data_IF_906157368893
#
_entry.id   IF_906157368893
#
_cell.length_a   1.000
_cell.length_b   1.000
_cell.length_c   1.000
_cell.angle_alpha   90.00
_cell.angle_beta   90.00
_cell.angle_gamma   90.00
#
_symmetry.space_group_name_H-M   'P 1'
#
loop_
_entity.id
_entity.type
_entity.pdbx_description
1 polymer ?
#
# COMPACT_ATOMS: atom_id res chain seq x y z
N UNK A 1 24.71 12.90 -79.92
CA UNK A 1 25.43 12.41 -78.95
C UNK A 1 25.22 13.03 -77.35
N UNK A 2 24.83 12.64 -76.38
CA UNK A 2 24.05 12.47 -74.71
C UNK A 2 24.43 13.65 -74.41
N UNK A 3 23.91 14.46 -73.55
CA UNK A 3 23.53 14.37 -72.47
C UNK A 3 21.93 14.75 -71.65
N UNK A 4 21.19 13.97 -70.80
CA UNK A 4 20.02 14.01 -70.46
C UNK A 4 20.77 14.68 -68.50
N UNK A 5 20.09 15.92 -68.50
CA UNK A 5 20.69 16.39 -67.00
C UNK A 5 19.21 16.53 -66.50
N UNK A 6 19.58 15.35 -65.65
CA UNK A 6 18.22 14.81 -64.53
C UNK A 6 17.62 16.35 -63.43
N UNK A 7 17.53 16.84 -63.41
CA UNK A 7 16.72 17.54 -61.94
C UNK A 7 16.53 16.59 -61.12
N UNK A 8 17.59 16.27 -60.29
CA UNK A 8 16.92 15.33 -59.05
C UNK A 8 16.18 16.46 -58.02
N UNK A 9 15.02 16.94 -58.05
CA UNK A 9 15.11 17.68 -56.49
C UNK A 9 15.07 16.97 -55.54
N UNK A 10 15.76 16.78 -54.37
CA UNK A 10 15.77 16.21 -53.27
C UNK A 10 14.95 16.84 -52.49
N UNK A 11 13.77 16.52 -52.43
CA UNK A 11 12.61 17.17 -51.44
C UNK A 11 13.36 16.48 -50.04
N UNK A 12 14.50 17.45 -48.89
CA UNK A 12 14.41 17.68 -48.12
C UNK A 12 13.52 17.25 -47.14
N UNK A 13 12.09 16.52 -46.86
CA UNK A 13 11.29 16.16 -45.44
C UNK A 13 12.17 16.45 -44.28
N UNK A 14 12.98 17.78 -44.05
CA UNK A 14 13.14 18.14 -42.75
C UNK A 14 11.81 18.21 -41.72
N UNK A 15 11.46 17.06 -41.36
CA UNK A 15 10.99 17.29 -40.27
C UNK A 15 11.47 18.20 -39.08
N UNK A 16 10.92 19.58 -38.42
CA UNK A 16 11.70 20.59 -37.48
C UNK A 16 12.01 19.62 -36.33
N UNK A 17 13.03 19.69 -36.14
CA UNK A 17 14.15 19.22 -34.79
C UNK A 17 13.28 19.56 -33.80
N UNK A 18 12.89 20.90 -34.15
CA UNK A 18 12.07 21.64 -32.88
C UNK A 18 10.67 21.03 -32.45
N UNK A 19 10.03 20.10 -33.79
CA UNK A 19 9.00 19.70 -33.24
C UNK A 19 9.21 17.99 -32.90
N UNK A 20 10.13 17.80 -32.85
CA UNK A 20 10.50 16.59 -31.89
C UNK A 20 10.44 16.44 -30.19
N UNK A 21 11.29 17.90 -30.73
CA UNK A 21 12.28 18.29 -28.86
C UNK A 21 11.13 18.82 -27.90
N UNK A 22 9.79 19.35 -28.68
CA UNK A 22 8.90 19.89 -28.10
C UNK A 22 7.79 18.65 -27.54
N UNK A 23 7.81 17.52 -28.37
CA UNK A 23 6.92 16.26 -28.15
C UNK A 23 7.70 15.68 -26.84
N UNK A 24 8.78 15.53 -27.21
CA UNK A 24 9.72 14.44 -25.73
C UNK A 24 9.16 15.74 -24.82
N UNK A 25 9.49 16.80 -24.48
CA UNK A 25 9.21 17.54 -23.53
C UNK A 25 7.96 17.08 -22.95
N UNK A 26 6.95 17.59 -23.90
CA UNK A 26 5.53 17.42 -23.23
C UNK A 26 5.06 15.98 -22.70
N UNK A 27 5.81 14.91 -23.51
CA UNK A 27 5.26 13.34 -23.05
C UNK A 27 6.04 13.18 -21.37
N UNK A 28 7.45 14.16 -21.34
CA UNK A 28 7.66 14.00 -19.84
C UNK A 28 7.18 14.99 -18.92
N UNK A 29 7.12 15.77 -19.25
CA UNK A 29 5.99 16.86 -18.16
C UNK A 29 4.81 16.07 -18.17
N UNK A 30 3.93 15.53 -18.78
CA UNK A 30 2.72 14.89 -18.29
C UNK A 30 3.36 13.31 -17.70
N UNK A 31 3.83 12.72 -17.99
CA UNK A 31 5.32 11.48 -17.32
C UNK A 31 5.35 12.48 -15.72
N UNK A 32 6.15 13.16 -15.32
CA UNK A 32 6.45 13.69 -13.84
C UNK A 32 5.11 14.04 -13.65
N UNK A 33 3.76 14.62 -14.02
CA UNK A 33 2.54 15.11 -13.35
C UNK A 33 1.94 13.53 -12.63
N UNK A 34 1.88 12.39 -13.26
CA UNK A 34 1.35 11.48 -13.14
C UNK A 34 1.96 10.40 -12.02
N UNK A 35 3.79 10.79 -12.27
CA UNK A 35 4.26 9.79 -11.22
C UNK A 35 4.47 10.81 -9.73
N UNK A 36 4.03 12.26 -9.87
CA UNK A 36 4.08 12.87 -8.45
C UNK A 36 2.56 12.91 -8.04
N UNK A 37 1.48 12.69 -8.78
CA UNK A 37 0.33 12.11 -8.51
C UNK A 37 0.22 10.60 -7.98
N UNK A 38 1.33 9.17 -7.99
CA UNK A 38 1.22 8.34 -7.89
C UNK A 38 0.61 7.46 -8.45
N UNK A 39 0.13 7.72 -9.56
CA UNK A 39 -0.72 7.16 -10.95
C UNK A 39 0.54 6.38 -11.87
N UNK A 40 1.73 5.59 -11.00
CA UNK A 40 2.35 4.88 -11.80
C UNK A 40 1.86 3.79 -13.00
N UNK A 41 1.16 3.82 -13.11
CA UNK A 41 0.16 2.83 -14.74
C UNK A 41 0.11 3.91 -15.66
N UNK A 42 0.06 4.90 -15.23
CA UNK A 42 -0.48 6.15 -16.30
C UNK A 42 1.15 6.70 -16.66
N UNK A 43 1.81 7.22 -15.61
CA UNK A 43 3.34 7.40 -16.04
C UNK A 43 4.47 6.42 -16.54
N UNK A 44 4.30 5.39 -16.97
CA UNK A 44 5.04 4.03 -16.84
C UNK A 44 5.36 4.09 -18.30
N UNK A 45 3.79 4.31 -19.01
CA UNK A 45 3.90 3.89 -20.66
C UNK A 45 4.51 5.16 -21.57
N UNK A 46 4.53 6.53 -20.62
CA UNK A 46 5.48 7.70 -21.23
C UNK A 46 6.54 7.92 -20.84
N UNK A 47 7.34 7.12 -19.86
CA UNK A 47 8.37 7.39 -19.51
C UNK A 47 8.97 6.33 -20.90
N UNK A 48 8.60 5.05 -20.98
CA UNK A 48 8.52 4.11 -21.90
C UNK A 48 8.99 5.02 -23.08
N UNK A 49 7.94 5.04 -23.82
CA UNK A 49 8.12 5.99 -24.82
C UNK A 49 9.18 6.80 -25.08
N UNK A 50 9.16 7.49 -24.32
CA UNK A 50 10.54 8.36 -24.20
C UNK A 50 12.28 7.86 -24.38
N UNK A 51 12.45 6.45 -23.69
CA UNK A 51 13.19 5.53 -23.40
C UNK A 51 13.44 4.82 -25.20
N UNK A 52 12.46 4.49 -25.71
CA UNK A 52 12.51 3.88 -27.22
C UNK A 52 12.71 5.24 -27.96
N UNK A 53 12.94 6.02 -27.77
CA UNK A 53 13.41 7.14 -28.79
C UNK A 53 14.54 7.53 -28.14
N UNK A 54 15.34 9.04 -28.05
CA UNK A 54 16.35 9.49 -27.88
C UNK A 54 16.78 9.31 -26.33
N UNK A 55 16.07 8.54 -25.15
CA UNK A 55 16.78 8.40 -24.30
C UNK A 55 16.84 6.85 -23.84
N UNK A 56 17.19 6.27 -24.33
CA UNK A 56 17.20 4.51 -24.21
C UNK A 56 18.32 4.53 -23.39
N UNK A 57 19.84 5.52 -22.93
CA UNK A 57 20.42 5.36 -21.60
C UNK A 57 19.99 5.85 -20.48
N UNK A 58 19.48 7.06 -20.84
CA UNK A 58 19.22 8.07 -19.63
C UNK A 58 18.76 7.22 -18.37
N UNK A 59 19.57 7.46 -17.34
CA UNK A 59 19.48 6.95 -16.01
C UNK A 59 18.11 7.79 -15.35
N UNK A 60 18.11 9.11 -15.31
CA UNK A 60 16.93 9.70 -14.68
C UNK A 60 15.84 9.24 -14.90
N UNK A 61 15.44 9.03 -16.91
CA UNK A 61 14.29 8.34 -17.12
C UNK A 61 14.21 6.49 -16.35
N UNK A 62 15.33 6.33 -16.13
CA UNK A 62 15.70 4.25 -16.06
C UNK A 62 14.96 4.63 -14.14
N UNK A 63 15.73 5.63 -13.91
CA UNK A 63 15.15 5.59 -12.36
C UNK A 63 13.30 5.41 -12.03
N UNK A 64 12.79 6.25 -12.97
CA UNK A 64 11.38 6.31 -12.80
C UNK A 64 10.81 5.57 -13.10
N UNK A 65 11.26 5.14 -14.43
CA UNK A 65 10.68 3.44 -14.65
C UNK A 65 10.68 2.52 -13.19
N UNK A 66 12.00 2.65 -12.94
CA UNK A 66 12.28 1.22 -11.99
C UNK A 66 10.67 1.81 -10.67
N UNK A 67 10.75 3.32 -10.34
CA UNK A 67 10.29 3.32 -9.28
C UNK A 67 8.48 2.87 -9.55
N UNK A 68 8.35 3.41 -10.99
CA UNK A 68 6.86 3.21 -11.55
C UNK A 68 6.71 1.88 -11.09
N UNK A 69 7.25 0.57 -12.22
CA UNK A 69 7.55 -0.75 -11.85
C UNK A 69 7.29 -1.55 -10.38
N UNK A 70 8.39 -1.17 -9.23
CA UNK A 70 7.81 -1.44 -8.03
C UNK A 70 6.82 -0.52 -7.25
N UNK A 71 6.18 -0.10 -8.09
CA UNK A 71 4.52 0.05 -6.85
C UNK A 71 3.28 -0.49 -7.77
N UNK A 72 3.49 -1.13 -8.98
CA UNK A 72 2.91 -1.99 -9.86
C UNK A 72 2.46 -3.05 -9.20
N UNK A 73 1.46 -3.64 -8.52
CA UNK A 73 1.48 -5.01 -8.63
C UNK A 73 1.60 -6.16 -9.49
N UNK A 74 2.58 -6.79 -9.38
CA UNK A 74 2.80 -8.09 -10.52
C UNK A 74 4.02 -7.76 -11.29
N UNK A 75 4.50 -6.50 -11.34
CA UNK A 75 5.20 -5.67 -12.46
C UNK A 75 6.62 -5.47 -11.40
N UNK A 76 6.79 -5.76 -10.53
CA UNK A 76 8.36 -5.15 -9.70
C UNK A 76 9.39 -5.79 -9.86
N UNK A 77 9.15 -7.06 -10.48
CA UNK A 77 10.59 -7.87 -11.05
C UNK A 77 11.08 -7.02 -12.40
N UNK A 78 10.23 -6.55 -12.66
CA UNK A 78 11.10 -5.28 -14.20
C UNK A 78 12.01 -4.38 -13.48
N UNK A 79 12.01 -3.56 -12.41
CA UNK A 79 12.13 -2.80 -11.73
C UNK A 79 13.72 -3.19 -11.51
N UNK A 80 14.50 -4.23 -11.62
CA UNK A 80 15.48 -4.27 -10.92
C UNK A 80 16.01 -3.68 -12.50
N UNK A 81 15.79 -4.49 -13.72
CA UNK A 81 17.06 -4.12 -14.61
C UNK A 81 17.11 -2.48 -15.14
N UNK A 82 15.81 -1.77 -14.85
CA UNK A 82 16.11 -0.34 -15.23
C UNK A 82 16.90 0.08 -13.70
N UNK A 83 16.87 0.12 -12.50
CA UNK A 83 17.13 0.40 -11.35
C UNK A 83 18.68 -0.10 -11.43
N UNK A 84 19.33 -1.11 -11.50
CA UNK A 84 20.83 -1.19 -12.23
C UNK A 84 21.43 -0.80 -12.78
N UNK A 85 20.67 -0.05 -14.10
CA UNK A 85 21.23 1.00 -15.14
C UNK A 85 21.24 2.32 -14.73
N UNK A 86 20.29 2.81 -13.75
CA UNK A 86 19.78 3.72 -13.37
C UNK A 86 21.19 4.47 -12.11
N UNK A 87 21.42 3.35 -11.24
CA UNK A 87 22.20 3.79 -9.99
C UNK A 87 23.64 3.64 -10.39
N UNK A 88 24.02 2.75 -11.71
CA UNK A 88 25.22 3.31 -11.88
C UNK A 88 26.06 4.47 -12.50
N UNK A 89 24.76 5.54 -12.86
CA UNK A 89 24.89 6.56 -13.12
C UNK A 89 24.33 7.29 -12.08
N UNK A 90 24.42 7.44 -10.97
CA UNK A 90 24.00 8.06 -9.66
C UNK A 90 24.98 9.12 -9.47
N UNK A 91 24.12 10.47 -8.98
CA UNK A 91 25.04 11.59 -8.88
C UNK A 91 24.68 12.74 -7.66
N UNK A 92 25.41 13.17 -6.91
CA UNK A 92 24.89 13.97 -6.08
C UNK A 92 24.57 15.74 -6.49
N UNK A 93 25.20 15.43 -7.76
CA UNK A 93 24.89 16.93 -8.48
C UNK A 93 23.29 16.82 -9.10
N UNK A 94 22.89 15.64 -9.05
CA UNK A 94 21.49 15.74 -9.61
C UNK A 94 20.58 16.35 -9.89
N UNK A 95 20.09 16.76 -11.31
CA UNK A 95 18.61 18.08 -11.35
C UNK A 95 17.41 17.26 -10.76
N UNK A 96 16.36 17.50 -10.37
CA UNK A 96 15.46 17.19 -10.17
C UNK A 96 14.51 17.80 -11.65
N UNK A 97 13.77 16.89 -12.24
CA UNK A 97 12.35 17.31 -13.05
C UNK A 97 13.11 18.27 -14.11
N UNK A 98 14.77 18.12 -14.48
CA UNK A 98 14.54 17.92 -16.08
C UNK A 98 14.99 16.71 -16.93
N UNK A 99 14.31 16.79 -17.86
CA UNK A 99 14.28 15.77 -19.36
C UNK A 99 15.68 16.38 -19.77
N UNK A 100 16.59 16.89 -19.63
CA UNK A 100 18.05 17.07 -19.39
C UNK A 100 19.12 16.82 -19.03
N UNK A 101 18.29 15.88 -17.39
CA UNK A 101 19.27 15.39 -16.48
C UNK A 101 19.45 13.91 -17.67
N UNK A 102 20.63 13.77 -17.17
CA UNK A 102 20.88 12.06 -17.94
C UNK A 102 21.67 11.30 -16.48
N UNK A 103 22.04 11.57 -15.56
CA UNK A 103 22.15 11.03 -14.17
C UNK A 103 21.01 10.79 -13.21
N UNK A 104 21.10 9.45 -12.67
CA UNK A 104 20.35 9.32 -11.42
C UNK A 104 20.19 10.23 -10.16
N UNK A 105 19.46 10.12 -9.64
CA UNK A 105 19.61 10.70 -7.72
C UNK A 105 20.21 9.69 -7.11
N UNK A 106 21.31 9.66 -5.76
CA UNK A 106 21.59 8.72 -5.16
C UNK A 106 20.70 7.49 -4.49
N UNK A 107 19.53 8.22 -4.28
CA UNK A 107 18.13 7.50 -4.09
C UNK A 107 18.14 6.04 -5.25
N UNK A 108 18.51 5.81 -6.34
CA UNK A 108 18.27 5.27 -7.30
C UNK A 108 18.69 3.52 -6.60
N UNK A 109 19.91 4.13 -5.42
CA UNK A 109 20.63 2.64 -4.74
C UNK A 109 19.81 1.78 -3.72
N UNK A 110 19.17 2.85 -3.61
CA UNK A 110 17.72 2.87 -2.15
C UNK A 110 16.83 1.72 -2.72
N UNK A 111 16.26 2.67 -4.20
CA UNK A 111 15.28 1.97 -4.86
C UNK A 111 15.51 0.62 -4.85
N UNK A 112 16.92 0.67 -5.46
CA UNK A 112 17.45 -0.97 -5.70
C UNK A 112 17.51 -2.20 -5.43
N UNK A 113 17.70 -1.68 -3.94
CA UNK A 113 17.99 -2.16 -2.58
C UNK A 113 16.27 -2.79 -2.45
N UNK A 114 15.21 -1.85 -2.31
CA UNK A 114 13.83 -1.90 -2.03
C UNK A 114 13.29 -3.27 -3.51
N UNK A 115 13.97 -3.15 -4.99
CA UNK A 115 13.53 -3.80 -6.09
C UNK A 115 14.22 -5.00 -5.75
N UNK A 116 15.72 -5.28 -5.42
CA UNK A 116 16.16 -6.79 -4.67
C UNK A 116 15.00 -7.30 -3.44
N UNK A 117 15.08 -6.35 -2.64
CA UNK A 117 14.53 -6.95 -1.45
C UNK A 117 12.60 -8.03 -1.83
N UNK A 118 12.12 -6.87 -2.64
CA UNK A 118 10.71 -7.19 -2.95
C UNK A 118 10.49 -9.00 -3.67
N UNK A 119 11.49 -8.98 -4.48
CA UNK A 119 12.16 -9.86 -5.35
C UNK A 119 13.01 -11.03 -4.72
N UNK A 120 13.10 -11.28 -3.18
CA UNK A 120 13.75 -11.68 -2.61
C UNK A 120 15.15 -12.37 -2.98
N UNK A 121 15.59 -11.37 -3.39
CA UNK A 121 17.29 -11.01 -4.06
C UNK A 121 17.93 -10.44 -2.41
N UNK A 122 18.18 -11.08 -1.44
CA UNK A 122 17.85 -10.38 -0.34
C UNK A 122 19.74 -9.57 0.20
N UNK A 123 20.70 -10.91 -0.47
CA UNK A 123 22.09 -10.51 -0.23
C UNK A 123 22.07 -9.18 -1.37
N UNK A 124 21.58 -8.88 -2.46
CA UNK A 124 21.69 -7.96 -3.20
C UNK A 124 20.92 -7.11 -2.65
N UNK A 125 19.65 -6.78 -1.82
CA UNK A 125 19.41 -5.73 -1.26
C UNK A 125 19.97 -5.02 -0.63
N UNK A 126 20.83 -6.01 0.40
CA UNK A 126 21.77 -5.46 1.55
C UNK A 126 23.21 -5.15 0.68
N UNK A 127 23.40 -5.58 -0.15
CA UNK A 127 24.73 -4.78 -0.95
C UNK A 127 24.18 -3.32 -1.62
N UNK A 128 23.23 -2.82 -1.97
CA UNK A 128 22.55 -1.84 -2.26
C UNK A 128 22.53 -0.73 -1.48
N UNK A 129 21.63 -1.13 -0.50
CA UNK A 129 21.36 -0.44 0.71
C UNK A 129 22.84 0.30 1.28
N UNK A 130 23.77 -0.87 1.82
CA UNK A 130 25.28 -0.45 1.71
C UNK A 130 26.34 0.70 1.36
N UNK A 131 25.55 0.06 -0.20
CA UNK A 131 26.00 1.69 -1.54
C UNK A 131 25.40 2.60 -1.13
N UNK A 132 24.28 2.61 -0.65
CA UNK A 132 23.42 3.95 -0.21
C UNK A 132 24.15 4.75 0.58
N UNK A 133 23.97 3.96 1.44
CA UNK A 133 24.94 4.59 2.96
C UNK A 133 25.96 5.05 2.80
N UNK A 134 26.54 4.36 1.66
CA UNK A 134 28.38 4.78 1.47
C UNK A 134 28.42 6.23 0.74
N UNK A 135 27.50 6.39 -0.32
CA UNK A 135 27.70 7.49 -1.41
C UNK A 135 26.65 8.50 -0.89
N UNK A 136 25.71 8.10 -0.08
CA UNK A 136 25.30 9.27 0.68
C UNK A 136 25.55 9.91 2.19
N UNK A 137 26.35 10.48 1.59
CA UNK A 137 27.38 11.10 2.80
C UNK A 137 26.27 12.65 3.65
N UNK A 138 25.73 13.06 2.78
CA UNK A 138 24.48 14.05 3.62
C UNK A 138 22.97 13.72 3.94
N UNK A 139 22.88 12.84 4.06
CA UNK A 139 21.55 12.05 4.78
C UNK A 139 21.45 12.15 6.26
N UNK A 140 20.31 12.32 6.59
CA UNK A 140 19.62 12.05 8.14
C UNK A 140 20.27 10.88 9.37
N UNK A 141 20.60 11.21 10.07
CA UNK A 141 20.10 10.27 11.13
C UNK A 141 19.17 9.47 11.13
N UNK A 142 17.95 9.76 10.87
CA UNK A 142 16.47 9.19 11.18
C UNK A 142 16.88 8.38 10.17
N UNK A 143 17.40 8.73 8.20
CA UNK A 143 17.21 8.25 6.76
C UNK A 143 18.19 7.14 7.18
N UNK A 144 19.38 7.40 7.89
CA UNK A 144 20.30 5.97 8.22
C UNK A 144 19.91 4.74 8.97
N UNK A 145 18.65 5.07 10.30
CA UNK A 145 18.59 3.86 10.55
C UNK A 145 17.33 3.66 10.16
N UNK A 146 16.70 4.18 9.48
CA UNK A 146 15.54 3.14 8.12
C UNK A 146 16.08 2.94 7.18
N UNK A 147 17.26 3.14 6.52
CA UNK A 147 18.07 2.24 5.64
C UNK A 147 18.72 0.87 6.66
N UNK A 148 19.20 1.07 8.02
CA UNK A 148 19.53 -0.16 8.22
C UNK A 148 18.78 -1.08 8.93
N UNK A 149 17.00 -0.58 9.26
CA UNK A 149 16.05 -1.24 9.76
C UNK A 149 15.90 -2.28 8.31
N UNK A 150 16.29 -1.08 7.39
CA UNK A 150 15.45 -1.97 5.44
C UNK A 150 16.97 -3.43 5.89
N UNK A 151 17.94 -3.42 6.12
CA UNK A 151 19.27 -3.96 5.76
C UNK A 151 18.68 -4.92 6.77
N UNK A 152 18.56 -4.62 8.37
CA UNK A 152 17.98 -5.68 9.21
C UNK A 152 16.69 -6.49 9.01
N UNK A 153 15.94 -5.90 8.15
CA UNK A 153 14.80 -6.73 7.77
C UNK A 153 14.81 -7.88 6.66
N UNK A 154 16.13 -7.66 5.65
CA UNK A 154 16.67 -8.58 4.74
C UNK A 154 17.50 -9.75 5.53
N UNK A 155 18.15 -9.71 6.60
CA UNK A 155 18.35 -10.24 6.76
C UNK A 155 17.76 -10.99 8.21
N UNK A 156 16.40 -11.02 8.86
CA UNK A 156 15.32 -11.42 8.85
C UNK A 156 14.57 -12.09 8.25
N UNK A 157 14.51 -11.54 6.90
CA UNK A 157 13.31 -12.14 5.69
C UNK A 157 14.00 -13.40 5.05
N UNK A 158 15.64 -13.26 5.21
CA UNK A 158 16.51 -14.84 4.87
C UNK A 158 16.26 -16.02 5.82
N UNK A 159 15.89 -15.98 7.07
CA UNK A 159 15.56 -16.55 8.32
C UNK A 159 13.86 -17.06 8.58
N UNK A 160 13.19 -16.18 8.12
CA UNK A 160 11.58 -16.39 8.19
C UNK A 160 11.50 -17.33 6.96
N UNK A 161 11.78 -16.99 5.79
CA UNK A 161 12.00 -17.63 4.28
C UNK A 161 12.31 -19.78 4.35
N UNK A 162 13.79 -19.89 5.51
CA UNK A 162 14.03 -20.88 6.08
C UNK A 162 12.82 -21.73 7.19
N UNK A 163 12.10 -20.75 7.53
CA UNK A 163 11.58 -21.80 8.63
C UNK A 163 10.00 -20.70 8.49
N UNK A 164 9.08 -21.24 7.60
CA UNK A 164 7.80 -20.54 7.06
C UNK A 164 6.50 -21.07 8.33
N UNK A 165 5.79 -20.02 8.35
CA UNK A 165 4.87 -20.78 8.87
C UNK A 165 3.56 -21.96 7.79
N UNK A 166 2.76 -22.19 8.24
CA UNK A 166 1.59 -22.83 7.83
C UNK A 166 0.90 -22.48 7.47
N UNK A 167 0.45 -21.43 5.97
CA UNK A 167 -0.90 -20.62 6.19
C UNK A 167 -1.28 -20.82 4.88
N UNK A 168 -2.59 -20.57 4.15
CA UNK A 168 -3.23 -20.86 2.88
C UNK A 168 -3.91 -19.34 2.71
N UNK A 169 -3.72 -18.98 1.47
CA UNK A 169 -4.77 -17.72 0.62
C UNK A 169 -6.09 -18.79 -0.10
N UNK A 170 -6.80 -18.37 -0.36
CA UNK A 170 -8.04 -18.79 -0.82
C UNK A 170 -8.26 -18.09 -1.53
N UNK A 171 -7.93 -17.22 -2.72
CA UNK A 171 -9.04 -16.50 -3.57
C UNK A 171 -10.94 -16.93 -3.77
N UNK A 172 -11.30 -15.88 -2.91
CA UNK A 172 -13.04 -15.91 -3.36
C UNK A 172 -13.73 -16.12 -4.37
N UNK A 173 -14.59 -17.20 -4.60
CA UNK A 173 -15.05 -16.84 -5.93
C UNK A 173 -16.18 -16.21 -6.23
N UNK A 174 -17.17 -16.11 -7.20
CA UNK A 174 -18.35 -15.27 -7.16
C UNK A 174 -18.74 -15.00 -5.90
N UNK A 175 -19.70 -13.89 -5.57
CA UNK A 175 -19.49 -12.48 -6.41
C UNK A 175 -18.39 -12.10 -6.42
N UNK A 176 -17.38 -12.25 -5.60
CA UNK A 176 -16.09 -11.54 -5.76
C UNK A 176 -14.77 -12.53 -6.89
N UNK A 177 -14.25 -12.05 -6.90
CA UNK A 177 -13.11 -12.83 -8.52
C UNK A 177 -13.30 -12.23 -9.80
N UNK A 178 -13.72 -11.05 -9.51
CA UNK A 178 -14.17 -10.22 -11.03
C UNK A 178 -12.83 -10.24 -12.00
N UNK A 179 -13.33 -9.76 -13.12
CA UNK A 179 -11.79 -9.10 -13.81
C UNK A 179 -11.33 -8.16 -13.49
N UNK A 180 -11.83 -7.41 -12.74
CA UNK A 180 -10.63 -6.34 -12.19
C UNK A 180 -10.00 -6.34 -10.68
N UNK A 181 -9.28 -5.73 -10.52
CA UNK A 181 -8.72 -5.84 -9.06
C UNK A 181 -9.65 -5.28 -7.91
N UNK A 182 -9.27 -5.91 -7.24
CA UNK A 182 -10.56 -6.06 -5.77
C UNK A 182 -9.87 -6.06 -4.24
N UNK A 183 -10.06 -4.78 -3.98
CA UNK A 183 -9.27 -4.32 -2.20
C UNK A 183 -9.98 -4.25 -1.05
N UNK A 184 -9.55 -3.79 -0.01
CA UNK A 184 -10.16 -3.47 1.16
C UNK A 184 -11.36 -4.15 1.46
N UNK A 185 -11.36 -5.64 1.78
CA UNK A 185 -12.44 -6.34 2.57
C UNK A 185 -12.85 -6.13 3.92
N UNK A 186 -13.67 -5.43 4.12
CA UNK A 186 -14.12 -5.92 6.03
C UNK A 186 -15.08 -6.95 5.40
N UNK A 187 -15.22 -7.43 7.10
CA UNK A 187 -15.92 -8.69 6.84
C UNK A 187 -16.31 -8.62 8.49
N UNK A 188 -17.96 -9.37 8.34
CA UNK A 188 -18.13 -9.18 10.19
C UNK A 188 -17.62 -10.82 10.15
N UNK A 189 -17.03 -11.10 11.62
CA UNK A 189 -16.86 -12.17 12.10
C UNK A 189 -17.50 -13.15 12.10
N UNK A 190 -18.37 -12.74 12.46
CA UNK A 190 -19.56 -14.33 11.42
C UNK A 190 -20.08 -14.64 10.19
N UNK A 191 -19.04 -13.76 9.50
CA UNK A 191 -18.58 -13.92 8.20
C UNK A 191 -20.07 -14.17 7.18
N UNK A 192 -21.03 -13.19 7.63
CA UNK A 192 -22.14 -12.81 6.99
C UNK A 192 -21.98 -11.25 6.23
N UNK A 193 -21.56 -11.08 6.34
CA UNK A 193 -21.51 -9.71 5.80
C UNK A 193 -20.13 -9.58 5.69
N UNK A 194 -19.52 -8.39 4.15
CA UNK A 194 -18.49 -8.21 3.75
C UNK A 194 -18.89 -6.52 3.04
N UNK A 195 -17.93 -5.51 3.27
CA UNK A 195 -17.95 -4.60 1.87
C UNK A 195 -16.87 -4.85 1.21
N UNK A 196 -16.36 -4.40 0.02
CA UNK A 196 -14.91 -4.76 -1.10
C UNK A 196 -14.88 -3.42 -1.56
N UNK A 197 -13.94 -3.17 -1.81
CA UNK A 197 -13.33 -2.51 -3.58
C UNK A 197 -13.31 -3.11 -4.68
N UNK A 198 -13.97 -2.39 -5.70
CA UNK A 198 -13.37 -3.13 -7.11
C UNK A 198 -12.83 -1.77 -7.91
N UNK A 199 -11.68 -1.71 -8.43
CA UNK A 199 -11.41 -1.03 -9.23
C UNK A 199 -12.13 -0.70 -10.59
N UNK A 200 -12.96 -0.57 -11.11
CA UNK A 200 -13.32 0.01 -12.53
C UNK A 200 -12.07 1.05 -13.23
N UNK A 201 -12.47 1.09 -14.93
CA UNK A 201 -11.84 1.95 -15.38
C UNK A 201 -11.73 3.68 -15.24
N UNK A 202 -12.88 4.04 -14.30
CA UNK A 202 -13.00 5.49 -13.76
C UNK A 202 -13.03 5.82 -12.04
N UNK A 203 -13.11 4.89 -11.81
CA UNK A 203 -13.92 4.80 -10.41
C UNK A 203 -13.37 3.78 -9.82
N UNK A 204 -13.56 3.60 -8.18
CA UNK A 204 -13.79 2.82 -7.07
C UNK A 204 -14.55 2.11 -6.89
N UNK A 205 -15.39 1.30 -7.28
CA UNK A 205 -16.59 0.56 -6.78
C UNK A 205 -16.86 -0.24 -5.68
N UNK A 206 -17.42 0.52 -4.42
CA UNK A 206 -18.01 -0.01 -3.25
C UNK A 206 -18.66 -0.71 -3.11
N UNK A 207 -18.84 -1.95 -2.97
CA UNK A 207 -19.95 -3.15 -3.07
C UNK A 207 -19.73 -3.77 -1.37
N UNK A 208 -21.45 -3.86 -1.18
CA UNK A 208 -21.77 -4.44 -0.21
C UNK A 208 -22.57 -5.99 -0.15
N UNK A 209 -21.94 -6.84 0.25
CA UNK A 209 -22.60 -8.45 0.23
C UNK A 209 -23.22 -8.75 1.49
N UNK A 210 -24.26 -9.84 1.52
CA UNK A 210 -24.73 -10.30 2.46
C UNK A 210 -24.87 -12.24 1.83
N UNK A 211 -24.05 -13.06 2.87
CA UNK A 211 -24.66 -14.47 2.90
C UNK A 211 -26.07 -14.31 3.01
N UNK A 212 -26.68 -15.55 2.26
CA UNK A 212 -27.91 -16.12 2.34
C UNK A 212 -27.59 -17.27 2.27
N UNK A 213 -28.18 -18.47 3.19
CA UNK A 213 -28.31 -19.96 3.25
C UNK A 213 -26.60 -20.01 3.17
N UNK A 214 -25.69 -19.59 3.82
CA UNK A 214 -24.10 -19.70 3.83
C UNK A 214 -23.51 -19.38 2.54
N UNK A 215 -24.23 -18.71 1.33
CA UNK A 215 -23.45 -18.41 -0.05
C UNK A 215 -23.75 -16.81 -0.21
N UNK A 216 -22.09 -16.25 -0.29
CA UNK A 216 -22.48 -14.74 -0.79
C UNK A 216 -23.81 -14.86 -1.80
N UNK A 217 -24.35 -13.34 -1.26
CA UNK A 217 -25.33 -13.16 -2.56
C UNK A 217 -24.93 -12.43 -3.71
N UNK A 218 -26.52 -11.47 -4.14
CA UNK A 218 -25.62 -10.38 -5.10
C UNK A 218 -25.38 -9.31 -4.24
N UNK A 219 -23.99 -8.97 -4.72
CA UNK A 219 -23.90 -7.22 -4.65
C UNK A 219 -23.97 -6.17 -4.58
N UNK A 220 -24.31 -5.24 -3.72
CA UNK A 220 -25.22 -4.05 -3.97
C UNK A 220 -24.09 -3.23 -3.98
N UNK A 221 -24.23 -2.03 -5.14
CA UNK A 221 -23.23 -0.98 -5.31
C UNK A 221 -23.62 -0.11 -4.21
N UNK A 222 -22.47 0.87 -3.33
CA UNK A 222 -22.87 2.06 -2.33
C UNK A 222 -22.35 2.81 -2.53
N UNK A 223 -22.18 3.05 -3.73
CA UNK A 223 -21.41 4.55 -4.05
C UNK A 223 -22.66 5.73 -3.79
N UNK A 224 -23.53 5.01 -4.75
CA UNK A 224 -24.97 5.87 -4.71
C UNK A 224 -25.71 6.33 -3.56
N UNK A 225 -25.37 5.46 -2.33
CA UNK A 225 -26.08 5.69 -1.39
C UNK A 225 -24.80 6.14 -0.44
N UNK A 226 -23.26 5.84 -0.48
CA UNK A 226 -23.05 6.82 0.53
C UNK A 226 -22.20 7.99 0.28
N UNK A 227 -22.83 8.58 -1.29
CA UNK A 227 -22.36 9.49 -2.06
C UNK A 227 -20.71 9.62 -2.00
N UNK A 228 -20.26 8.47 -2.34
CA UNK A 228 -18.67 8.53 -3.44
C UNK A 228 -18.93 8.39 -4.89
N UNK A 229 -17.78 9.14 -4.90
CA UNK A 229 -17.48 9.27 -6.90
C UNK A 229 -16.62 8.12 -7.41
N UNK A 230 -15.66 7.61 -6.09
CA UNK A 230 -14.66 6.97 -6.33
C UNK A 230 -13.30 6.74 -4.91
N UNK A 231 -13.87 7.95 -4.83
CA UNK A 231 -12.15 7.91 -3.35
C UNK A 231 -12.59 7.63 -2.11
N UNK A 232 -13.77 6.83 -1.57
CA UNK A 232 -14.16 6.00 -0.50
C UNK A 232 -13.87 4.72 -0.54
N UNK A 233 -13.25 4.62 0.58
CA UNK A 233 -12.37 2.70 0.59
C UNK A 233 -13.13 2.24 1.77
N UNK A 234 -13.27 1.58 2.00
CA UNK A 234 -14.05 0.49 3.47
C UNK A 234 -12.67 0.32 4.43
N UNK A 235 -12.13 0.40 5.00
CA UNK A 235 -11.53 0.08 6.17
C UNK A 235 -12.19 -0.41 7.68
N UNK A 236 -13.55 -0.56 7.96
CA UNK A 236 -13.99 -1.07 8.86
C UNK A 236 -15.63 -1.35 8.87
N UNK A 237 -16.13 -2.34 9.39
CA UNK A 237 -17.41 -3.11 9.53
C UNK A 237 -17.87 -3.51 10.96
N UNK A 238 -18.69 -2.54 11.52
CA UNK A 238 -19.18 -3.36 12.82
C UNK A 238 -19.90 -4.96 12.67
N UNK A 239 -20.14 -5.37 14.01
CA UNK A 239 -20.39 -6.92 13.48
C UNK A 239 -21.83 -6.99 13.36
N UNK A 240 -22.74 -5.83 13.79
CA UNK A 240 -24.07 -6.14 13.38
C UNK A 240 -24.37 -5.04 12.36
N UNK A 241 -23.36 -4.60 11.32
CA UNK A 241 -23.37 -4.44 9.79
C UNK A 241 -23.57 -3.17 10.14
N UNK A 242 -23.81 -2.62 11.42
CA UNK A 242 -24.86 -1.20 11.01
C UNK A 242 -23.88 0.29 11.15
N UNK A 243 -22.60 0.00 11.26
CA UNK A 243 -22.08 1.20 11.44
C UNK A 243 -19.93 0.29 10.18
N UNK A 244 -20.49 1.51 9.04
CA UNK A 244 -19.27 1.28 7.83
C UNK A 244 -18.04 2.42 8.22
N UNK A 245 -17.04 2.15 8.20
CA UNK A 245 -16.15 3.55 8.67
C UNK A 245 -15.37 3.71 7.31
N UNK A 246 -15.22 4.35 6.44
CA UNK A 246 -14.62 4.42 5.07
C UNK A 246 -13.54 5.49 5.29
N UNK A 247 -12.25 5.24 4.70
CA UNK A 247 -11.23 6.35 4.48
C UNK A 247 -11.58 7.34 3.41
N UNK A 248 -11.37 8.42 2.74
CA UNK A 248 -11.63 8.89 2.05
C UNK A 248 -10.06 9.52 1.75
N UNK A 249 -9.56 9.07 0.18
CA UNK A 249 -8.13 9.30 -0.68
C UNK A 249 -8.33 10.17 -1.49
N UNK A 250 -8.18 11.48 -1.01
CA UNK A 250 -7.77 12.73 -1.80
C UNK A 250 -6.08 13.13 -1.83
N UNK A 251 -5.76 14.04 -2.86
CA UNK A 251 -4.44 14.37 -3.15
C UNK A 251 -3.46 14.57 -2.17
N UNK A 252 -4.07 15.60 -1.19
CA UNK A 252 -3.62 16.04 0.22
C UNK A 252 -4.08 15.56 1.13
N UNK A 253 -4.94 14.90 1.35
CA UNK A 253 -6.27 14.67 2.32
C UNK A 253 -6.55 13.11 2.48
N UNK A 254 -6.54 12.72 3.74
CA UNK A 254 -6.88 11.28 4.14
C UNK A 254 -7.24 11.29 5.37
N UNK A 255 -9.04 11.34 5.48
CA UNK A 255 -10.43 11.28 6.46
C UNK A 255 -10.89 10.10 6.52
N UNK A 256 -11.24 10.16 7.91
CA UNK A 256 -12.42 8.63 8.18
C UNK A 256 -13.53 9.77 8.03
N UNK A 257 -14.26 8.81 7.65
CA UNK A 257 -15.84 8.85 7.03
C UNK A 257 -16.68 8.05 7.84
N UNK A 258 -18.02 7.64 8.13
CA UNK A 258 -18.90 7.38 9.04
C UNK A 258 -19.92 7.23 7.97
N UNK A 259 -20.75 6.15 7.45
CA UNK A 259 -22.17 5.04 7.39
C UNK A 259 -22.82 4.99 8.33
N UNK A 260 -23.92 5.18 8.14
CA UNK A 260 -24.61 4.12 9.23
C UNK A 260 -25.95 3.65 8.02
N UNK A 261 -26.03 1.91 8.44
CA UNK A 261 -27.56 1.36 8.08
C UNK A 261 -28.75 2.01 8.59
N UNK A 262 -29.56 2.07 7.72
CA UNK A 262 -31.14 2.95 9.03
C UNK A 262 -32.28 1.96 8.40
N UNK A 263 -31.78 0.77 8.29
CA UNK A 263 -32.77 -0.59 8.55
C UNK A 263 -33.06 -0.87 6.61
N UNK A 264 -32.71 0.07 5.72
CA UNK A 264 -33.09 -0.17 3.99
C UNK A 264 -31.43 -0.34 3.77
N UNK A 265 -30.76 0.73 3.66
CA UNK A 265 -29.53 1.21 3.07
C UNK A 265 -28.43 2.19 4.29
N UNK A 266 -27.01 1.72 3.36
CA UNK A 266 -26.14 2.75 4.17
C UNK A 266 -26.56 4.53 3.47
N UNK A 267 -26.58 4.80 4.87
CA UNK A 267 -26.79 6.24 4.67
C UNK A 267 -25.32 6.92 4.00
N UNK A 268 -25.32 8.56 3.36
CA UNK A 268 -24.76 9.08 2.50
C UNK A 268 -23.43 9.21 3.65
N UNK A 269 -22.49 8.88 3.82
CA UNK A 269 -20.93 8.63 4.04
C UNK A 269 -20.70 10.69 4.58
N UNK A 270 -20.49 10.67 5.76
CA UNK A 270 -20.15 11.76 6.45
C UNK A 270 -18.58 12.40 7.40
N UNK A 271 -18.17 12.98 7.53
CA UNK A 271 -16.75 12.87 8.16
C UNK A 271 -17.16 12.79 9.86
N UNK A 272 -16.29 11.67 10.00
CA UNK A 272 -16.22 11.29 11.44
C UNK A 272 -15.61 12.61 12.77
N UNK A 273 -15.95 13.38 12.93
CA UNK A 273 -15.02 14.51 13.14
C UNK A 273 -14.69 14.26 14.94
N UNK A 274 -15.23 13.14 15.24
CA UNK A 274 -14.21 12.66 16.14
C UNK A 274 -12.99 12.44 16.57
N UNK A 275 -12.72 11.95 15.14
CA UNK A 275 -11.14 11.27 15.08
C UNK A 275 -10.39 12.45 13.95
N UNK A 276 -11.27 13.12 13.20
CA UNK A 276 -10.54 13.65 11.77
C UNK A 276 -10.02 15.34 12.22
N UNK A 277 -8.68 15.10 12.03
CA UNK A 277 -8.32 16.79 12.30
C UNK A 277 -7.47 17.03 10.90
N UNK A 278 -6.82 18.14 11.11
CA UNK A 278 -6.00 18.80 9.64
C UNK A 278 -4.60 17.90 8.96
N UNK A 279 -4.79 16.69 10.25
CA UNK A 279 -3.42 15.69 9.90
C UNK A 279 -4.09 14.99 9.44
N UNK A 280 -3.17 13.41 8.75
CA UNK A 280 -3.93 12.05 7.86
C UNK A 280 -4.49 11.57 9.19
N UNK A 281 -5.83 10.90 8.80
CA UNK A 281 -6.27 9.54 9.31
C UNK A 281 -6.48 8.47 7.99
N UNK A 282 -6.03 7.72 8.01
CA UNK A 282 -5.67 7.14 7.14
C UNK A 282 -6.60 5.73 7.18
N UNK A 283 -6.64 4.95 8.41
CA UNK A 283 -7.50 3.61 8.60
C UNK A 283 -8.25 4.27 9.85
N UNK A 284 -9.26 3.51 10.40
CA UNK A 284 -9.85 3.45 11.65
C UNK A 284 -10.60 1.59 11.72
N UNK A 285 -10.70 1.10 12.80
CA UNK A 285 -11.37 -0.23 13.24
C UNK A 285 -12.25 0.55 14.29
N UNK A 286 -13.39 -0.47 14.20
CA UNK A 286 -14.20 -0.21 15.44
C UNK A 286 -14.50 -1.74 15.95
N UNK A 287 -14.69 -1.82 17.49
CA UNK A 287 -14.72 -2.84 18.02
C UNK A 287 -15.55 -3.73 17.88
N UNK A 288 -16.00 -5.56 18.19
CA UNK A 288 -17.14 -5.95 17.95
C UNK A 288 -18.36 -5.50 18.92
N UNK A 289 -18.14 -4.93 20.08
CA UNK A 289 -19.22 -4.16 20.82
C UNK A 289 -19.59 -2.74 20.56
N UNK A 290 -19.04 -1.98 19.79
CA UNK A 290 -19.04 -0.64 19.19
C UNK A 290 -18.49 0.12 19.74
N UNK A 291 -17.78 0.01 21.07
CA UNK A 291 -17.43 1.46 21.98
C UNK A 291 -16.33 1.25 22.10
N UNK A 292 -15.00 1.02 21.11
CA UNK A 292 -13.81 1.56 21.00
C UNK A 292 -13.72 1.52 19.19
N UNK A 293 -12.75 2.94 19.74
CA UNK A 293 -12.37 2.62 17.87
C UNK A 293 -10.95 3.12 17.58
N UNK A 294 -9.99 1.87 17.19
CA UNK A 294 -8.62 2.42 17.13
C UNK A 294 -9.03 3.08 15.41
N UNK A 295 -7.44 3.84 15.17
CA UNK A 295 -7.47 4.96 13.94
C UNK A 295 -5.82 4.94 14.14
N UNK A 296 -5.35 5.42 12.89
CA UNK A 296 -4.14 5.57 12.44
C UNK A 296 -4.16 7.29 12.12
N UNK A 297 -3.39 7.63 12.79
CA UNK A 297 -3.01 9.42 12.49
C UNK A 297 -1.74 9.82 12.53
N UNK A 298 -0.94 11.06 11.91
CA UNK A 298 0.24 11.14 12.30
C UNK A 298 -0.40 12.98 12.86
N UNK A 299 -0.93 13.13 13.57
CA UNK A 299 -1.20 14.07 14.93
C UNK A 299 0.11 14.78 15.21
N UNK A 300 -0.08 15.77 15.70
CA UNK A 300 1.40 16.09 16.41
C UNK A 300 1.23 15.48 17.70
N UNK A 301 0.29 14.70 18.27
CA UNK A 301 0.99 13.32 19.79
C UNK A 301 1.39 12.53 19.33
N UNK A 302 1.68 12.36 17.88
CA UNK A 302 2.41 10.70 17.14
C UNK A 302 3.92 10.68 17.55
N UNK A 303 4.09 9.34 18.09
CA UNK A 303 5.51 9.38 18.07
C UNK A 303 6.52 8.87 17.15
N UNK A 304 5.50 8.42 16.25
CA UNK A 304 6.32 7.95 14.62
C UNK A 304 6.13 9.02 13.79
N UNK A 305 5.88 8.59 12.58
CA UNK A 305 5.13 9.66 11.31
C UNK A 305 3.57 8.97 11.64
N UNK A 306 2.72 7.81 11.07
CA UNK A 306 1.56 7.55 11.19
C UNK A 306 1.77 6.31 12.55
N UNK A 307 0.55 6.97 13.76
CA UNK A 307 0.41 6.31 14.71
C UNK A 307 -0.66 5.81 14.90
N UNK A 308 -1.21 4.58 15.58
CA UNK A 308 -2.52 4.29 16.05
C UNK A 308 -2.87 4.90 17.19
N UNK A 309 -3.97 5.47 17.58
CA UNK A 309 -4.72 5.62 18.65
C UNK A 309 -5.68 5.07 18.81
N UNK A 310 -6.66 5.37 19.76
CA UNK A 310 -8.20 5.06 19.96
C UNK A 310 -8.67 6.12 20.83
N UNK A 311 -10.03 5.79 20.47
CA UNK A 311 -11.11 6.43 21.42
C UNK A 311 -11.72 5.31 22.08
N UNK A 312 -12.62 5.70 22.66
CA UNK A 312 -13.75 5.30 23.71
C UNK A 312 -15.56 5.81 23.75
N UNK A 313 -16.13 4.99 24.00
CA UNK A 313 -17.66 5.65 23.72
C UNK A 313 -17.91 5.66 25.62
N UNK A 314 -18.06 6.78 25.93
CA UNK A 314 -18.43 7.03 27.18
C UNK A 314 -19.72 7.23 27.87
N UNK A 315 -20.20 7.02 29.06
CA UNK A 315 -21.37 6.44 29.56
C UNK A 315 -22.77 7.77 28.84
N UNK A 316 -22.29 8.70 28.78
CA UNK A 316 -22.99 9.37 28.45
C UNK A 316 -23.02 9.52 26.63
N UNK A 317 -22.96 8.87 26.35
CA UNK A 317 -22.84 8.34 24.96
C UNK A 317 -22.20 9.57 23.75
N UNK A 318 -20.91 9.82 24.32
CA UNK A 318 -20.14 11.20 23.90
C UNK A 318 -18.62 9.62 23.73
N UNK A 319 -18.24 10.41 22.30
CA UNK A 319 -16.57 10.09 22.62
C UNK A 319 -15.80 10.26 23.48
N UNK A 320 -14.57 9.69 23.71
CA UNK A 320 -13.34 10.61 24.55
C UNK A 320 -12.34 10.69 23.70
N UNK A 321 -11.74 12.04 24.47
CA UNK A 321 -10.44 12.10 23.58
C UNK A 321 -9.61 11.17 23.25
N UNK A 322 -9.11 11.42 22.11
CA UNK A 322 -7.79 10.92 21.33
C UNK A 322 -6.67 10.40 22.27
N UNK A 323 -6.43 9.38 22.36
CA UNK A 323 -4.84 8.74 23.32
C UNK A 323 -4.21 7.72 21.86
N UNK A 324 -2.98 7.84 22.55
CA UNK A 324 -2.07 6.93 21.93
C UNK A 324 -1.35 5.71 22.61
N UNK A 325 -2.12 4.71 21.38
CA UNK A 325 -1.93 3.71 22.17
C UNK A 325 -0.42 2.92 22.61
N UNK A 326 0.26 3.90 22.78
CA UNK A 326 1.46 3.90 23.34
C UNK A 326 3.00 2.91 23.13
N UNK A 327 4.17 3.28 23.19
CA UNK A 327 5.27 3.21 22.56
C UNK A 327 5.58 1.59 22.21
N UNK A 328 4.39 0.59 22.95
CA UNK A 328 4.85 -0.80 22.72
C UNK A 328 4.30 -1.08 21.01
N UNK A 329 3.48 -0.19 20.95
CA UNK A 329 2.40 -0.43 19.66
C UNK A 329 3.04 0.85 18.55
N UNK A 330 3.15 1.98 18.86
CA UNK A 330 3.97 2.54 17.83
C UNK A 330 5.55 3.00 17.83
N UNK A 331 5.93 3.22 16.97
CA UNK A 331 7.40 3.10 16.67
C UNK A 331 7.65 4.54 16.37
N UNK A 332 9.31 4.82 16.19
CA UNK A 332 9.40 6.18 15.57
C UNK A 332 8.70 5.89 14.08
N UNK A 333 8.49 5.12 13.43
CA UNK A 333 8.30 5.23 11.76
C UNK A 333 6.80 5.11 11.86
N UNK A 334 5.73 4.55 10.92
CA UNK A 334 4.64 4.38 10.45
C UNK A 334 4.23 2.66 10.84
N UNK A 335 2.92 2.97 11.98
CA UNK A 335 1.84 2.19 12.04
C UNK A 335 0.31 1.71 11.60
N UNK A 336 -0.13 1.17 10.58
CA UNK A 336 -1.02 1.41 9.94
C UNK A 336 -2.12 0.23 10.25
N UNK A 337 -3.24 0.47 9.49
CA UNK A 337 -4.30 -0.78 9.40
C UNK A 337 -4.87 -1.71 10.69
N UNK A 338 -5.29 -0.73 12.23
CA UNK A 338 -5.36 -2.02 12.78
C UNK A 338 -6.60 -2.35 12.70
N UNK A 339 -6.62 -3.51 13.16
CA UNK A 339 -7.85 -4.27 13.49
C UNK A 339 -7.79 -5.51 14.73
N UNK A 340 -9.01 -5.26 15.64
CA UNK A 340 -9.00 -6.29 16.93
C UNK A 340 -9.92 -7.43 16.14
N UNK A 341 -9.79 -8.44 17.45
CA UNK A 341 -10.33 -9.31 17.37
C UNK A 341 -11.79 -9.46 17.67
N UNK A 342 -12.62 -10.84 17.73
CA UNK A 342 -13.92 -10.67 17.92
C UNK A 342 -14.35 -9.67 19.80
N UNK A 343 -13.18 -10.79 20.25
CA UNK A 343 -13.25 -10.40 22.05
C UNK A 343 -12.51 -9.04 22.17
N UNK A 344 -11.81 -8.15 21.51
CA UNK A 344 -10.95 -6.97 21.22
C UNK A 344 -9.82 -7.27 22.74
N UNK A 345 -9.30 -8.32 22.82
CA UNK A 345 -7.61 -9.01 23.40
C UNK A 345 -7.06 -9.07 22.62
N UNK A 346 -6.92 -9.02 21.05
CA UNK A 346 -5.82 -8.80 20.22
C UNK A 346 -6.05 -7.59 19.08
N UNK A 347 -4.80 -6.78 18.98
CA UNK A 347 -4.77 -5.99 18.20
C UNK A 347 -3.86 -6.50 16.78
N UNK A 348 -4.63 -6.46 15.74
CA UNK A 348 -3.69 -6.99 14.55
C UNK A 348 -2.96 -5.26 13.85
N UNK A 349 -2.47 -5.55 13.28
CA UNK A 349 -1.85 -3.80 13.22
C UNK A 349 -0.64 -4.29 11.82
N UNK A 350 -0.20 -3.03 11.02
CA UNK A 350 0.86 -3.11 9.94
C UNK A 350 1.71 -2.15 10.41
N UNK A 351 3.33 -2.62 10.81
CA UNK A 351 4.40 -1.53 10.90
C UNK A 351 5.25 -1.26 9.93
N UNK A 352 6.15 -0.58 10.27
CA UNK A 352 7.34 -0.76 9.58
C UNK A 352 8.68 -0.47 10.75
N UNK A 353 8.27 -0.14 11.46
CA UNK A 353 9.70 0.09 12.67
C UNK A 353 9.47 -1.30 13.39
N UNK A 354 8.86 -2.49 13.79
CA UNK A 354 9.02 -3.87 14.62
C UNK A 354 10.11 -4.37 13.44
N UNK A 355 10.05 -5.46 14.08
CA UNK A 355 11.10 -6.56 13.57
C UNK A 355 10.98 -7.17 12.24
N UNK A 356 10.38 -6.38 11.02
CA UNK A 356 9.97 -6.73 9.92
C UNK A 356 10.56 -7.19 8.96
N UNK A 357 10.03 -8.22 8.62
CA UNK A 357 11.28 -9.11 7.43
C UNK A 357 11.04 -8.12 6.00
N UNK A 358 9.96 -7.15 5.83
CA UNK A 358 9.56 -6.49 4.37
C UNK A 358 9.68 -5.11 4.96
N UNK A 359 8.99 -3.95 4.19
CA UNK A 359 8.51 -2.85 4.43
C UNK A 359 7.53 -2.58 5.87
N UNK A 360 6.29 -2.66 5.22
CA UNK A 360 5.58 -2.73 6.08
C UNK A 360 5.14 -4.45 6.32
N UNK A 361 5.39 -4.91 7.68
CA UNK A 361 4.76 -6.75 8.07
C UNK A 361 3.43 -6.09 8.81
N UNK A 362 2.70 -7.08 9.01
CA UNK A 362 1.72 -7.60 9.84
C UNK A 362 2.27 -8.04 11.18
N UNK A 363 1.97 -7.57 12.27
CA UNK A 363 2.28 -7.70 13.41
C UNK A 363 0.53 -8.00 14.25
N UNK A 364 0.70 -8.85 15.46
CA UNK A 364 -0.38 -8.84 16.20
C UNK A 364 0.43 -8.56 17.96
N UNK A 365 -0.32 -7.87 18.77
CA UNK A 365 -0.64 -8.05 20.06
C UNK A 365 -1.62 -8.54 21.19
N UNK A 366 -1.33 -8.85 22.10
CA UNK A 366 -2.06 -9.50 23.15
C UNK A 366 -2.27 -8.53 24.56
N UNK A 367 -3.65 -7.89 24.27
CA UNK A 367 -4.04 -7.34 25.74
C UNK A 367 -3.63 -8.18 27.10
N UNK A 368 -2.88 -7.78 27.85
CA UNK A 368 -2.42 -7.82 29.28
C UNK A 368 -3.49 -7.66 29.84
N UNK A 369 -3.45 -8.56 31.08
CA UNK A 369 -4.08 -8.17 32.80
C UNK A 369 -4.44 -7.13 33.15
N UNK A 370 -3.35 -6.28 32.57
CA UNK A 370 -3.25 -4.84 33.97
C UNK A 370 -3.46 -3.79 32.87
N UNK A 371 -4.13 -3.94 31.20
CA UNK A 371 -4.71 -3.48 30.15
C UNK A 371 -3.57 -2.88 29.23
N UNK A 372 -2.31 -3.11 29.49
CA UNK A 372 -1.40 -2.55 28.38
C UNK A 372 -1.50 -4.63 27.26
N UNK A 373 -0.88 -3.45 25.79
CA UNK A 373 -0.51 -4.49 25.40
C UNK A 373 0.86 -5.05 25.13
N UNK A 374 0.85 -6.51 24.83
CA UNK A 374 2.09 -7.46 24.54
C UNK A 374 2.99 -6.79 23.84
N UNK A 375 4.40 -7.35 23.70
CA UNK A 375 5.39 -6.76 22.44
C UNK A 375 4.70 -6.97 21.30
N UNK A 376 4.71 -6.54 19.74
CA UNK A 376 3.96 -7.01 18.68
C UNK A 376 5.22 -8.23 18.55
N UNK A 377 4.09 -9.31 17.57
CA UNK A 377 4.61 -10.74 17.30
C UNK A 377 4.65 -10.49 15.94
N UNK A 378 5.56 -11.08 14.78
CA UNK A 378 5.19 -10.79 13.79
C UNK A 378 4.54 -11.98 12.92
N UNK A 379 3.64 -12.04 12.41
CA UNK A 379 2.58 -12.99 11.94
C UNK A 379 3.56 -13.96 10.75
N UNK A 380 4.51 -13.85 10.56
CA UNK A 380 6.04 -14.70 9.93
C UNK A 380 5.58 -14.90 8.33
N UNK A 381 6.67 -15.25 7.48
CA UNK A 381 6.77 -15.91 6.41
C UNK A 381 5.48 -16.96 5.95
N UNK A 382 5.02 -17.07 5.03
CA UNK A 382 4.40 -16.38 3.75
C UNK A 382 3.76 -15.48 3.85
N UNK A 383 3.28 -15.26 4.84
CA UNK A 383 1.77 -14.05 5.57
C UNK A 383 2.31 -12.71 5.23
N UNK A 384 3.49 -12.60 5.94
CA UNK A 384 3.96 -11.03 5.55
C UNK A 384 5.31 -11.98 4.70
N UNK A 385 5.51 -10.83 4.21
CA UNK A 385 6.30 -11.21 2.72
C UNK A 385 7.89 -10.12 2.39
N UNK A 386 9.10 -10.39 1.98
CA UNK A 386 9.71 -9.10 2.05
C UNK A 386 9.34 -7.85 1.06
N UNK A 387 8.04 -7.64 0.99
CA UNK A 387 7.48 -6.56 0.55
C UNK A 387 6.57 -5.56 1.75
N UNK A 388 5.18 -4.79 1.35
CA UNK A 388 5.09 -4.40 2.11
C UNK A 388 3.35 -5.10 2.12
N UNK A 389 3.15 -5.50 3.52
CA UNK A 389 1.88 -6.27 4.22
C UNK A 389 0.87 -5.79 4.85
N UNK A 390 -0.02 -5.09 4.47
CA UNK A 390 -1.24 -4.55 5.05
C UNK A 390 -2.57 -5.00 4.97
N UNK A 391 -3.15 -4.70 6.02
CA UNK A 391 -4.84 -4.27 5.82
C UNK A 391 -5.55 -6.50 5.76
N UNK A 392 -4.99 -6.52 7.07
CA UNK A 392 -5.41 -8.01 7.67
C UNK A 392 -6.68 -8.21 8.50
N UNK A 393 -7.40 -8.46 8.17
CA UNK A 393 -8.91 -8.65 8.82
C UNK A 393 -9.39 -9.89 9.71
N UNK A 394 -8.84 -10.26 10.99
CA UNK A 394 -9.15 -10.62 11.24
C UNK A 394 -10.40 -11.64 11.44
N UNK A 395 -10.85 -12.73 11.84
CA UNK A 395 -12.71 -13.82 11.57
C UNK A 395 -12.27 -14.03 12.87
N UNK A 396 -11.33 -15.13 13.24
CA UNK A 396 -11.08 -15.38 14.58
C UNK A 396 -9.67 -15.91 14.35
N UNK A 397 -9.16 -16.59 15.25
CA UNK A 397 -7.52 -17.06 15.76
C UNK A 397 -7.12 -17.50 14.69
N UNK A 398 -7.59 -18.42 13.95
CA UNK A 398 -7.12 -19.16 12.66
C UNK A 398 -7.66 -18.51 11.58
N UNK A 399 -8.46 -17.99 11.06
CA UNK A 399 -9.12 -16.93 9.88
C UNK A 399 -8.91 -15.80 9.96
N UNK A 400 -9.30 -14.92 8.66
CA UNK A 400 -8.93 -14.07 8.44
C UNK A 400 -8.89 -13.37 7.00
N UNK A 401 -8.89 -12.43 6.40
CA UNK A 401 -9.27 -11.65 4.75
C UNK A 401 -8.45 -10.45 4.53
N UNK A 402 -7.78 -11.00 3.29
CA UNK A 402 -6.75 -9.75 2.61
C UNK A 402 -7.23 -9.58 1.38
N UNK A 403 -6.39 -8.50 1.11
CA UNK A 403 -5.86 -8.45 -0.49
C UNK A 403 -4.54 -8.74 -1.03
N UNK A 404 -4.48 -9.64 -1.69
CA UNK A 404 -3.84 -10.11 -2.17
C UNK A 404 -3.33 -10.32 -3.73
N UNK A 405 -2.29 -10.22 -4.54
CA UNK A 405 -2.20 -10.19 -5.82
C UNK A 405 -1.79 -11.78 -6.07
N UNK A 406 -2.87 -12.41 -7.13
CA UNK A 406 -2.86 -13.66 -7.48
C UNK A 406 -2.09 -14.00 -9.26
N UNK A 407 -0.64 -14.26 -8.83
CA UNK A 407 -0.06 -14.33 -10.19
C UNK A 407 -1.16 -15.28 -11.65
N UNK A 408 -1.88 -16.31 -11.20
CA UNK A 408 -2.51 -16.97 -11.97
C UNK A 408 -3.83 -16.25 -12.52
N UNK A 409 -3.97 -15.24 -11.69
CA UNK A 409 -5.24 -14.17 -12.52
C UNK A 409 -4.78 -13.04 -12.86
N UNK A 410 -3.60 -12.61 -12.38
CA UNK A 410 -2.47 -11.29 -12.66
C UNK A 410 -3.42 -10.27 -12.40
N UNK A 411 -4.31 -10.22 -11.14
CA UNK A 411 -5.04 -9.26 -10.29
C UNK A 411 -4.77 -9.26 -9.09
N UNK A 412 -5.11 -8.47 -8.37
CA UNK A 412 -5.86 -7.98 -6.91
C UNK A 412 -6.76 -9.18 -6.62
N UNK A 413 -6.81 -10.17 -5.87
CA UNK A 413 -7.96 -10.64 -4.93
C UNK A 413 -8.41 -10.81 -3.93
N UNK A 414 -9.45 -10.64 -3.27
CA UNK A 414 -9.76 -10.81 -1.88
C UNK A 414 -9.65 -12.16 -1.51
N UNK A 415 -8.76 -12.81 -0.36
CA UNK A 415 -8.29 -13.77 -0.20
C UNK A 415 -8.94 -14.18 1.07
N UNK A 416 -9.49 -15.33 1.44
CA UNK A 416 -9.14 -15.98 2.97
C UNK A 416 -8.60 -16.31 3.24
N UNK A 417 -7.51 -15.91 4.31
CA UNK A 417 -5.88 -16.52 5.33
C UNK A 417 -6.65 -17.52 6.07
N UNK A 418 -6.19 -19.07 5.97
CA UNK A 418 -6.21 -19.75 7.00
C UNK A 418 -4.78 -20.35 7.55
N UNK A 419 -4.75 -20.30 8.99
CA UNK A 419 -3.59 -20.68 9.76
C UNK A 419 -3.86 -21.99 10.00
N UNK A 420 -3.18 -22.58 10.21
CA UNK A 420 -2.84 -24.04 10.44
C UNK A 420 -3.17 -23.53 12.55
N UNK A 421 -3.87 -24.57 13.37
CA UNK A 421 -3.85 -24.41 14.63
C UNK A 421 -2.76 -24.70 15.58
N UNK A 422 -1.70 -25.00 14.75
CA UNK A 422 0.23 -25.12 15.69
C UNK A 422 0.66 -23.93 15.60
N UNK A 423 0.09 -22.91 14.31
CA UNK A 423 1.04 -21.91 14.08
C UNK A 423 0.34 -20.44 14.76
N UNK A 424 -0.74 -20.83 15.50
CA UNK A 424 -1.75 -19.46 16.01
C UNK A 424 -0.60 -19.03 17.78
N UNK A 425 -0.65 -17.95 17.69
CA UNK A 425 -0.44 -16.96 18.72
C UNK A 425 -0.88 -18.45 20.03
N UNK A 426 -0.06 -19.07 21.12
CA UNK A 426 -0.37 -19.76 22.11
C UNK A 426 -1.90 -18.81 22.89
N UNK A 427 -2.72 -19.18 22.76
CA UNK A 427 -4.04 -18.88 23.34
C UNK A 427 -3.73 -19.94 24.95
N UNK A 428 -3.07 -18.79 26.33
CA UNK A 428 -3.08 -19.10 27.44
C UNK A 428 -2.81 -21.15 26.89
N UNK A 429 -1.50 -21.40 28.08
CA UNK A 429 -1.00 -21.86 28.93
C UNK A 429 -1.27 -21.60 30.03
#
# INVERSE_FOLDING_TARGET
MKFFLHIIVALICATPLFSQSRFEKETFDDAEYFFATEAYRDALPLYLQLLKRNYRDNANILYRVGICYLNLPGEKAQAIEYLEKASQKASSSYKKSSLKESHAPLDSWLYLGNAYRVNTQLDKAIEAYENYLRVSTKISNLERDWVQIQIDACKRAKDAIKNPIAVSFIPLGRPFGTKNNESNPVVTHDERMAVYTVQQKFYNAVYWVQKKNGNWGTPVLLNPTIMSDGNLFPVSLSDDGKILLLNLIDLDKSDIYISRWNGKRYTPAVPFKEINTKYWESHACISSDGKTIYFTSNRSSSIGGLDIFFIELLPDSQWSAPRNAGNIINTPLNEETPFLSVTGDTLYFASQGHNTIGGFDIFYSIRQSDGSWSEPINMGYPFNTPDDDLFYVPVNATTGYQSRYIPESKSMRIVKVLFEKNNLPSEHK
#
